data_IF_782471404588
#
_entry.id   IF_782471404588
#
_cell.length_a   1.000
_cell.length_b   1.000
_cell.length_c   1.000
_cell.angle_alpha   90.00
_cell.angle_beta   90.00
_cell.angle_gamma   90.00
#
_symmetry.space_group_name_H-M   'P 1'
#
loop_
_entity.id
_entity.type
_entity.pdbx_description
1 polymer ?
#
# COMPACT_ATOMS: atom_id res chain seq x y z
N UNK A 1 18.98 -2.11 -10.04
CA UNK A 1 18.09 -1.73 -9.34
C UNK A 1 19.28 -1.60 -8.18
N UNK A 2 18.86 0.02 -7.41
CA UNK A 2 19.64 -0.15 -5.88
C UNK A 2 18.39 0.04 -5.37
N UNK A 3 18.45 -0.28 -4.04
CA UNK A 3 18.02 -0.42 -2.88
C UNK A 3 19.03 -0.17 -1.58
N UNK A 4 18.23 0.94 -0.54
CA UNK A 4 19.31 1.02 0.54
C UNK A 4 19.01 -0.41 2.01
N UNK A 5 19.44 -1.03 2.15
CA UNK A 5 18.90 -2.14 2.97
C UNK A 5 19.15 -1.48 4.13
N UNK A 6 19.31 -0.67 5.04
CA UNK A 6 19.14 -0.47 6.10
C UNK A 6 18.05 0.63 6.32
N UNK A 7 17.43 1.21 4.99
CA UNK A 7 16.31 2.45 5.04
C UNK A 7 15.10 1.36 5.19
N UNK A 8 14.94 0.22 4.33
CA UNK A 8 14.51 -0.55 4.09
C UNK A 8 14.11 -1.65 5.74
N UNK A 9 15.12 -1.68 6.34
CA UNK A 9 14.82 -2.50 7.62
C UNK A 9 14.13 -1.03 8.94
N UNK A 10 15.19 -0.04 8.42
CA UNK A 10 14.45 0.69 9.70
C UNK A 10 13.33 1.32 10.04
N UNK A 11 12.61 1.20 8.53
CA UNK A 11 11.07 1.79 8.68
C UNK A 11 10.56 0.87 8.20
N UNK A 12 10.08 -0.60 8.23
CA UNK A 12 9.52 -1.09 8.07
C UNK A 12 8.85 -1.97 9.16
N UNK A 13 7.01 -1.74 9.11
CA UNK A 13 6.77 -2.52 10.10
C UNK A 13 6.70 -3.93 10.51
N UNK A 14 7.78 -4.11 9.74
CA UNK A 14 7.68 -6.52 9.90
C UNK A 14 8.95 -5.92 10.30
N UNK A 15 10.09 -5.04 10.82
CA UNK A 15 10.79 -5.09 11.28
C UNK A 15 11.35 -6.00 12.57
N UNK A 16 9.61 -6.32 13.19
CA UNK A 16 9.78 -7.58 14.40
C UNK A 16 9.94 -8.87 13.81
N UNK A 17 9.90 -9.18 13.14
CA UNK A 17 9.66 -10.37 11.79
C UNK A 17 11.19 -10.67 11.76
N UNK A 18 12.14 -9.60 11.57
CA UNK A 18 13.64 -9.94 11.44
C UNK A 18 14.04 -8.98 10.82
N UNK A 19 15.50 -9.53 10.23
CA UNK A 19 16.14 -8.39 8.87
C UNK A 19 15.43 -8.93 7.42
N UNK A 20 14.90 -8.02 7.11
CA UNK A 20 14.63 -8.15 5.55
C UNK A 20 15.83 -8.06 4.45
N UNK A 21 15.75 -9.01 3.62
CA UNK A 21 16.88 -9.39 2.83
C UNK A 21 16.67 -8.83 1.56
N UNK A 22 15.68 -8.64 0.35
CA UNK A 22 15.75 -8.11 -0.93
C UNK A 22 14.57 -7.52 -0.84
N UNK A 23 14.15 -7.06 -2.47
CA UNK A 23 12.69 -6.80 -2.70
C UNK A 23 12.51 -7.49 -3.45
N UNK A 24 11.24 -7.31 -4.52
CA UNK A 24 10.50 -8.08 -5.78
C UNK A 24 11.88 -7.44 -7.14
N UNK A 25 11.30 -7.73 -8.09
CA UNK A 25 11.90 -7.43 -9.01
C UNK A 25 11.04 -6.19 -9.72
N UNK A 26 10.56 -5.58 -9.33
CA UNK A 26 9.66 -4.60 -9.51
C UNK A 26 10.40 -3.07 -8.45
N UNK A 27 11.07 -3.44 -7.04
CA UNK A 27 11.57 -2.88 -6.26
C UNK A 27 10.47 -1.88 -5.10
N UNK A 28 9.72 -1.79 -5.70
CA UNK A 28 8.54 -1.47 -4.59
C UNK A 28 7.88 -2.28 -3.26
N UNK A 29 8.09 -3.68 -3.47
CA UNK A 29 8.01 -4.49 -2.06
C UNK A 29 8.82 -4.84 -1.70
N UNK A 30 8.82 -4.55 -0.05
CA UNK A 30 9.81 -4.19 0.90
C UNK A 30 9.31 -5.46 2.30
N UNK A 31 9.46 -6.82 2.09
CA UNK A 31 8.50 -7.72 2.98
C UNK A 31 9.18 -8.56 3.36
N UNK A 32 9.11 -9.21 4.53
CA UNK A 32 10.50 -10.43 5.54
C UNK A 32 10.23 -11.55 4.54
N UNK A 33 11.48 -12.51 4.27
CA UNK A 33 11.32 -13.63 3.26
C UNK A 33 12.12 -14.49 4.68
N UNK A 34 11.96 -15.79 4.62
CA UNK A 34 12.93 -16.81 5.38
C UNK A 34 13.12 -18.54 4.65
N UNK A 35 13.80 -18.84 4.80
CA UNK A 35 13.89 -20.57 3.74
C UNK A 35 12.31 -20.65 4.12
N UNK A 36 11.39 -20.97 5.24
CA UNK A 36 10.39 -21.77 5.07
C UNK A 36 9.04 -20.30 4.87
N UNK A 37 9.09 -19.06 4.87
CA UNK A 37 8.23 -17.81 4.20
C UNK A 37 8.42 -17.29 2.78
N UNK A 38 8.01 -17.28 1.66
CA UNK A 38 7.77 -16.52 0.63
C UNK A 38 7.00 -15.42 0.70
N UNK A 39 7.34 -14.46 0.54
CA UNK A 39 6.80 -13.28 0.73
C UNK A 39 5.83 -13.33 -0.58
N UNK A 40 4.54 -12.27 0.01
CA UNK A 40 3.48 -12.74 -1.38
C UNK A 40 2.90 -11.01 -1.51
N UNK A 41 2.81 -10.35 -2.87
CA UNK A 41 2.47 -9.23 -3.11
C UNK A 41 1.24 -9.54 -3.64
N UNK A 42 0.04 -8.86 -2.88
CA UNK A 42 -1.23 -8.34 -3.83
C UNK A 42 -1.46 -7.18 -4.11
N UNK A 43 -1.61 -6.65 -5.44
CA UNK A 43 -1.67 -5.32 -5.63
C UNK A 43 -2.63 -4.99 -6.40
N UNK A 44 -3.27 -3.58 -6.60
CA UNK A 44 -3.87 -2.33 -7.01
C UNK A 44 -3.46 -1.55 -6.94
N UNK A 45 -3.93 -0.96 -8.21
CA UNK A 45 -3.56 0.77 -8.46
C UNK A 45 -4.92 1.82 -8.42
N UNK A 46 -5.23 2.90 -8.19
CA UNK A 46 -6.21 3.55 -8.30
C UNK A 46 -5.57 4.96 -9.36
N UNK A 47 -6.51 5.06 -9.83
CA UNK A 47 -6.62 5.63 -11.08
C UNK A 47 -6.93 6.95 -10.73
N UNK A 48 -5.81 7.77 -10.80
CA UNK A 48 -5.83 9.61 -9.64
C UNK A 48 -6.72 10.37 -10.88
N UNK A 49 -6.19 10.38 -12.11
CA UNK A 49 -7.61 11.34 -12.76
C UNK A 49 -9.02 11.35 -12.81
N UNK A 50 -9.63 10.10 -11.79
CA UNK A 50 -10.73 9.63 -11.51
C UNK A 50 -11.16 10.91 -10.66
N UNK A 51 -10.25 11.57 -9.33
CA UNK A 51 -10.49 12.61 -8.55
C UNK A 51 -10.62 14.08 -8.52
N UNK A 52 -10.37 14.29 -10.12
CA UNK A 52 -10.16 15.26 -10.67
C UNK A 52 -11.59 15.54 -11.21
N UNK A 53 -12.19 16.38 -10.91
CA UNK A 53 -13.67 17.05 -11.62
C UNK A 53 -13.83 17.64 -12.84
N UNK A 54 -14.44 17.31 -13.50
CA UNK A 54 -14.51 17.91 -14.93
C UNK A 54 -14.82 19.46 -15.20
N UNK A 55 -15.68 19.79 -13.90
CA UNK A 55 -15.81 21.39 -14.25
C UNK A 55 -14.71 22.54 -13.79
N UNK A 56 -13.29 21.40 -13.54
CA UNK A 56 -12.25 22.46 -12.85
C UNK A 56 -12.45 22.79 -11.71
N UNK A 57 -12.96 21.95 -10.33
CA UNK A 57 -13.16 21.71 -9.31
C UNK A 57 -11.59 21.17 -9.08
N UNK A 58 -11.11 21.40 -7.28
CA UNK A 58 -9.94 21.35 -6.67
C UNK A 58 -10.11 19.40 -6.66
N UNK A 59 -8.78 18.81 -6.68
CA UNK A 59 -8.71 17.46 -6.64
C UNK A 59 -9.93 16.97 -5.42
N UNK A 60 -10.74 15.57 -5.70
CA UNK A 60 -11.68 15.26 -4.33
C UNK A 60 -10.68 13.79 -3.59
N UNK A 61 -10.29 14.28 -2.54
CA UNK A 61 -9.85 13.72 -1.65
C UNK A 61 -10.54 12.69 -1.16
N UNK A 62 -11.82 13.41 -0.71
CA UNK A 62 -12.87 12.45 0.18
C UNK A 62 -13.10 11.06 -0.58
N UNK A 63 -13.31 11.25 -2.14
CA UNK A 63 -13.74 9.99 -3.09
C UNK A 63 -12.56 9.25 -2.73
N UNK A 64 -11.61 9.67 -3.33
CA UNK A 64 -10.17 9.09 -2.88
C UNK A 64 -9.85 8.38 -1.68
N UNK A 65 -10.09 8.86 -0.27
CA UNK A 65 -10.33 8.10 0.71
C UNK A 65 -11.29 7.01 0.66
N UNK A 66 -12.24 7.37 0.07
CA UNK A 66 -13.35 6.44 0.58
C UNK A 66 -12.75 5.15 -0.67
N UNK A 67 -12.44 5.70 -2.06
CA UNK A 67 -11.70 4.59 -2.49
C UNK A 67 -10.75 3.66 -2.03
N UNK A 68 -9.68 4.15 -1.33
CA UNK A 68 -8.81 3.46 -0.95
C UNK A 68 -9.20 2.89 0.48
N UNK A 69 -10.02 3.23 0.48
CA UNK A 69 -10.60 2.28 2.01
C UNK A 69 -11.30 1.02 1.60
N UNK A 70 -11.67 1.15 0.20
CA UNK A 70 -12.66 -0.22 -0.26
C UNK A 70 -11.56 -1.31 -1.10
N UNK A 71 -10.39 -0.62 -1.55
CA UNK A 71 -9.22 -1.11 -2.09
C UNK A 71 -8.74 -2.12 -0.99
N UNK A 72 -8.45 -1.92 0.32
CA UNK A 72 -7.39 -1.90 1.04
C UNK A 72 -8.74 -3.44 1.60
N UNK A 73 -9.69 -3.27 1.47
CA UNK A 73 -10.61 -4.41 2.06
C UNK A 73 -10.52 -5.45 0.66
N UNK A 74 -10.60 -4.60 -0.41
CA UNK A 74 -10.61 -6.08 -1.77
C UNK A 74 -9.49 -7.00 -1.63
N UNK A 75 -8.12 -6.10 -0.99
CA UNK A 75 -7.00 -6.75 -0.90
C UNK A 75 -6.82 -7.49 0.23
N UNK A 76 -7.47 -7.46 1.01
CA UNK A 76 -7.51 -8.67 2.15
C UNK A 76 -8.28 -9.56 1.76
N UNK A 77 -9.28 -9.62 1.16
CA UNK A 77 -10.08 -10.64 0.19
C UNK A 77 -9.13 -11.59 -0.30
N UNK A 78 -8.65 -10.69 -1.42
CA UNK A 78 -7.77 -11.37 -2.23
C UNK A 78 -6.55 -12.73 -1.17
N UNK A 79 -6.32 -11.86 -0.13
CA UNK A 79 -5.31 -12.97 0.41
C UNK A 79 -6.30 -13.94 0.92
N UNK A 80 -7.59 -14.03 1.04
CA UNK A 80 -7.59 -15.04 2.10
C UNK A 80 -8.25 -16.67 0.67
N UNK A 81 -8.69 -15.57 -0.95
CA UNK A 81 -9.11 -16.30 -1.73
C UNK A 81 -7.84 -16.48 -3.04
N UNK A 82 -7.32 -16.36 -2.95
CA UNK A 82 -5.52 -16.53 -3.60
C UNK A 82 -5.16 -17.93 -3.80
N UNK A 83 -4.85 -18.59 -4.88
CA UNK A 83 -4.05 -19.79 -4.93
C UNK A 83 -2.70 -19.47 -4.72
N UNK A 84 -2.24 -20.32 -3.83
CA UNK A 84 -0.52 -20.13 -3.45
C UNK A 84 -0.01 -21.13 -4.14
N UNK A 85 0.94 -21.31 -5.17
CA UNK A 85 1.99 -21.99 -5.55
C UNK A 85 2.54 -22.79 -4.57
N UNK A 86 3.04 -22.51 -3.68
CA UNK A 86 3.73 -22.91 -2.63
C UNK A 86 3.22 -22.90 -1.15
N UNK A 87 3.23 -23.64 -0.41
CA UNK A 87 3.33 -23.13 0.98
C UNK A 87 3.96 -22.33 1.98
N UNK A 88 5.38 -22.15 1.58
CA UNK A 88 5.66 -21.05 2.50
C UNK A 88 5.51 -19.58 1.83
N UNK A 89 4.25 -19.42 0.62
CA UNK A 89 3.70 -18.40 0.06
C UNK A 89 2.32 -18.09 0.92
N UNK A 90 1.80 -19.06 1.01
CA UNK A 90 0.46 -19.24 2.09
C UNK A 90 0.87 -18.95 3.30
N UNK A 91 1.93 -19.44 3.57
CA UNK A 91 2.42 -19.15 5.23
C UNK A 91 2.71 -17.95 5.44
N UNK A 92 3.19 -17.06 5.03
CA UNK A 92 3.89 -15.53 4.51
C UNK A 92 2.87 -14.74 5.10
N UNK A 93 1.64 -14.85 3.60
CA UNK A 93 0.55 -14.32 3.59
C UNK A 93 -0.59 -14.09 4.36
N UNK A 94 -0.54 -15.40 5.39
CA UNK A 94 -1.65 -15.77 6.13
C UNK A 94 -1.31 -14.90 7.34
N UNK A 95 -0.10 -14.92 7.83
CA UNK A 95 0.60 -14.30 8.81
C UNK A 95 1.02 -13.17 9.28
N UNK A 96 1.30 -12.61 8.30
CA UNK A 96 1.41 -11.43 8.00
C UNK A 96 0.58 -10.23 6.85
N UNK A 97 -0.28 -10.57 6.18
CA UNK A 97 -1.38 -10.13 5.28
C UNK A 97 -1.12 -8.86 4.68
N UNK A 98 0.52 -8.65 4.10
CA UNK A 98 0.48 -7.62 3.61
C UNK A 98 -0.51 -7.29 2.61
N UNK A 99 -0.47 -6.07 2.24
CA UNK A 99 -1.20 -5.31 0.74
C UNK A 99 -0.44 -4.13 0.20
N UNK A 100 -0.60 -4.02 -1.27
CA UNK A 100 0.03 -3.09 -1.91
C UNK A 100 -1.05 -2.43 -2.63
N UNK A 101 -0.93 -0.86 -2.26
CA UNK A 101 -1.81 -0.27 -3.21
C UNK A 101 -1.18 1.07 -3.72
N UNK A 102 -0.77 0.52 -4.81
CA UNK A 102 -0.13 1.53 -5.66
C UNK A 102 -0.94 2.86 -6.44
N UNK A 103 -1.09 3.68 -7.53
CA UNK A 103 -1.27 4.99 -8.30
C UNK A 103 -0.74 4.85 -9.71
N UNK A 104 -1.76 5.00 -10.63
CA UNK A 104 -1.53 5.64 -11.93
C UNK A 104 -2.18 6.51 -12.64
N UNK A 105 -1.57 7.42 -13.56
CA UNK A 105 -1.89 8.45 -14.12
C UNK A 105 -1.98 9.75 -13.29
N UNK A 106 -0.63 9.64 -12.07
CA UNK A 106 -0.69 11.04 -11.34
C UNK A 106 -0.25 12.41 -12.86
N UNK A 107 0.54 11.79 -13.71
CA UNK A 107 0.78 12.78 -14.69
C UNK A 107 -0.73 13.65 -14.96
N UNK A 108 -1.28 12.54 -15.74
CA UNK A 108 -2.92 12.64 -16.24
C UNK A 108 -3.90 14.21 -15.58
N UNK A 109 -3.48 13.30 -14.01
CA UNK A 109 -4.10 14.65 -13.08
C UNK A 109 -3.27 15.41 -12.81
N UNK A 110 -2.02 15.75 -12.82
CA UNK A 110 -1.68 17.16 -12.82
C UNK A 110 -1.88 18.11 -14.22
N UNK A 111 -1.49 17.28 -15.40
CA UNK A 111 -2.27 17.80 -16.72
C UNK A 111 -4.12 18.75 -16.82
N UNK A 112 -4.56 17.59 -15.75
CA UNK A 112 -5.95 17.97 -15.92
C UNK A 112 -6.10 19.27 -15.10
N UNK A 113 -5.71 19.47 -13.66
CA UNK A 113 -5.59 20.50 -12.82
C UNK A 113 -4.58 21.59 -13.62
N UNK A 114 -4.08 21.48 -14.76
CA UNK A 114 -2.77 22.75 -15.39
C UNK A 114 -1.94 22.93 -14.00
N UNK A 115 -1.38 21.81 -13.19
CA UNK A 115 0.00 21.61 -12.67
C UNK A 115 0.77 21.68 -13.12
N UNK A 116 2.22 22.29 -13.57
CA UNK A 116 3.63 22.02 -13.93
C UNK A 116 4.12 20.70 -12.82
N UNK A 117 4.46 19.35 -13.27
CA UNK A 117 4.93 19.06 -12.52
C UNK A 117 6.15 18.87 -11.52
N UNK A 118 6.98 19.97 -11.76
CA UNK A 118 7.59 20.23 -10.68
C UNK A 118 7.30 21.17 -9.98
N UNK A 119 6.38 21.85 -10.35
CA UNK A 119 5.82 23.13 -9.26
C UNK A 119 5.38 22.78 -7.73
N UNK A 120 5.52 23.81 -6.93
CA UNK A 120 5.05 23.60 -5.53
C UNK A 120 3.81 23.07 -5.32
N UNK A 121 2.97 23.24 -5.93
CA UNK A 121 1.57 23.06 -6.13
C UNK A 121 1.80 21.42 -6.50
N UNK A 122 1.96 20.99 -7.42
CA UNK A 122 2.14 19.61 -7.78
C UNK A 122 2.46 18.90 -6.80
N UNK A 123 3.94 19.21 -6.15
CA UNK A 123 4.76 18.62 -4.74
C UNK A 123 3.56 18.68 -3.96
N UNK A 124 3.08 19.79 -3.38
CA UNK A 124 2.02 19.56 -1.91
C UNK A 124 0.54 18.90 -2.66
N UNK A 125 0.01 18.64 -3.83
CA UNK A 125 -0.58 17.35 -4.14
C UNK A 125 -0.58 16.13 -3.98
N UNK A 126 1.04 15.96 -4.46
CA UNK A 126 1.05 14.77 -4.55
C UNK A 126 1.82 14.36 -2.99
N UNK A 127 1.87 14.73 -2.07
CA UNK A 127 2.06 14.97 -0.29
C UNK A 127 0.41 14.46 0.25
N UNK A 128 -0.43 15.34 -0.87
CA UNK A 128 -1.58 14.96 0.23
C UNK A 128 -2.64 13.71 -0.41
N UNK A 129 -2.62 13.40 -1.94
CA UNK A 129 -2.89 12.42 -2.55
C UNK A 129 -2.15 10.86 -1.33
N UNK A 130 -1.15 10.95 -1.13
CA UNK A 130 -0.40 9.80 -1.11
C UNK A 130 -0.56 9.77 0.20
N UNK A 131 -0.87 10.82 1.16
CA UNK A 131 -1.41 10.85 2.60
C UNK A 131 -2.92 10.29 2.75
N UNK A 132 -3.31 10.67 2.43
CA UNK A 132 -5.30 10.05 1.82
C UNK A 132 -5.14 9.01 1.97
N UNK A 133 -4.37 7.88 0.37
CA UNK A 133 -4.22 6.89 0.58
C UNK A 133 -4.20 6.15 1.52
N UNK A 134 -2.94 6.55 2.32
CA UNK A 134 -1.94 5.72 3.16
C UNK A 134 -3.41 5.97 4.29
N UNK A 135 -4.02 7.39 4.62
CA UNK A 135 -5.06 7.15 6.19
C UNK A 135 -6.20 6.05 5.80
N UNK A 136 -6.42 6.21 4.33
CA UNK A 136 -7.86 5.58 4.24
C UNK A 136 -7.41 4.18 4.09
N UNK A 137 -6.40 4.13 3.68
CA UNK A 137 -6.70 2.14 3.51
C UNK A 137 -5.88 1.75 5.49
N UNK A 138 -5.06 2.19 5.67
CA UNK A 138 -4.86 2.13 7.41
C UNK A 138 -6.23 2.05 8.23
N UNK A 139 -6.89 3.29 7.90
CA UNK A 139 -8.58 2.82 8.73
C UNK A 139 -9.45 2.13 8.04
N UNK A 140 -9.31 1.42 7.17
CA UNK A 140 -10.12 0.16 6.46
C UNK A 140 -9.68 -0.74 7.09
N UNK A 141 -7.78 -1.24 7.29
CA UNK A 141 -7.20 -2.09 8.18
C UNK A 141 -7.26 -2.21 9.63
N UNK A 142 -7.42 -1.37 10.17
CA UNK A 142 -8.10 -0.88 11.72
C UNK A 142 -9.40 -1.66 12.09
N UNK A 143 -10.03 -1.09 11.15
CA UNK A 143 -11.85 -1.80 10.92
C UNK A 143 -12.00 -3.22 10.77
N UNK A 144 -11.24 -3.76 9.46
CA UNK A 144 -10.82 -5.08 9.60
C UNK A 144 -10.47 -6.20 10.84
N UNK A 145 -9.48 -5.16 11.79
CA UNK A 145 -9.09 -6.31 12.92
C UNK A 145 -9.89 -5.98 13.94
N UNK A 146 -10.97 -4.99 13.81
CA UNK A 146 -11.85 -4.76 14.69
C UNK A 146 -12.68 -5.76 14.64
N UNK A 147 -13.32 -6.15 13.46
CA UNK A 147 -14.41 -7.55 12.68
C UNK A 147 -13.56 -8.51 12.67
N UNK A 148 -12.48 -9.05 12.41
CA UNK A 148 -11.60 -10.33 12.09
C UNK A 148 -10.11 -10.60 13.09
N UNK A 149 -9.95 -9.61 13.92
CA UNK A 149 -8.71 -9.67 15.01
C UNK A 149 -7.86 -9.05 13.95
N UNK A 150 -6.68 -8.83 14.49
CA UNK A 150 -5.41 -8.17 13.78
C UNK A 150 -4.70 -9.87 13.39
N UNK A 151 -3.82 -9.05 12.49
CA UNK A 151 -2.58 -10.55 12.10
C UNK A 151 -1.80 -10.31 13.14
N UNK A 152 -1.89 -12.63 12.48
CA UNK A 152 -1.08 -13.17 13.55
C UNK A 152 0.46 -12.35 14.49
N UNK A 153 1.17 -11.54 13.27
CA UNK A 153 2.13 -11.06 13.66
C UNK A 153 2.19 -9.47 14.21
N UNK A 154 0.70 -8.80 14.52
CA UNK A 154 0.56 -7.67 14.60
C UNK A 154 1.28 -7.20 16.04
N UNK A 155 1.53 -8.35 16.97
CA UNK A 155 1.89 -7.37 18.29
C UNK A 155 3.07 -7.63 18.46
N UNK A 156 3.85 -6.71 19.26
CA UNK A 156 5.38 -6.12 19.20
C UNK A 156 5.81 -5.74 17.80
N UNK A 157 5.05 -5.67 15.84
CA UNK A 157 5.07 -4.33 15.50
C UNK A 157 5.54 -3.04 15.52
N UNK A 158 5.76 -2.30 14.91
CA UNK A 158 5.79 -0.71 15.45
C UNK A 158 4.47 0.49 15.62
N UNK A 159 3.53 -0.40 14.96
CA UNK A 159 2.81 0.16 14.52
C UNK A 159 1.15 -0.61 15.84
N UNK A 160 1.60 -1.29 16.78
CA UNK A 160 1.25 -2.27 18.00
C UNK A 160 0.18 -0.98 18.95
#
# INVERSE_FOLDING_TARGET
YMLYKDACNRKSNQQNLGTIRCSNLCTEVVEYTAPDEVAVCNLASIALPRFVPDDGGAFDHALLQKISYTVARNLNRVIDHNYYPVEEARRSNMRHRPVGIGVQGLADAFIKLRLPFDSDAAKQLNREIFETIYFGALSASCDLAKEEGPYETYEGSPVS
#
